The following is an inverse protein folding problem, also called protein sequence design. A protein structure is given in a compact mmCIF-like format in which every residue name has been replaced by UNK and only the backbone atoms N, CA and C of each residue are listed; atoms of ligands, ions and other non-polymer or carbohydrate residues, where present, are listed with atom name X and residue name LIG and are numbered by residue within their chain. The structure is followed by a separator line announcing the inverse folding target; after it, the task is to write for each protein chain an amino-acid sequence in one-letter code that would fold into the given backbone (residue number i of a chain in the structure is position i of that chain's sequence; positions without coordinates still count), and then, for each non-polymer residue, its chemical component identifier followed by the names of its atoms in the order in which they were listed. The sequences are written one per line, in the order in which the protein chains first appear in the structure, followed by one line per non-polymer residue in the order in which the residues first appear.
data_IF_020751767325
#
_entry.id   IF_020751767325
#
_cell.length_a   1.000
_cell.length_b   1.000
_cell.length_c   1.000
_cell.angle_alpha   90.00
_cell.angle_beta   90.00
_cell.angle_gamma   90.00
#
_symmetry.space_group_name_H-M   'P 1'
#
loop_
_entity.id
_entity.type
_entity.pdbx_description
1 polymer ?
#
# COMPACT_ATOMS: atom_id res chain seq x y z
N UNK A 1 14.09 30.31 8.10
CA UNK A 1 12.67 29.84 7.77
C UNK A 1 12.34 28.42 9.24
N UNK A 2 11.44 28.75 9.64
CA UNK A 2 10.98 27.36 10.13
C UNK A 2 10.29 26.14 9.96
N UNK A 3 11.24 25.18 9.71
CA UNK A 3 10.78 23.93 9.28
C UNK A 3 9.63 23.22 9.94
N UNK A 4 8.46 23.56 8.56
CA UNK A 4 6.89 23.22 9.44
C UNK A 4 7.43 21.53 9.23
N UNK A 5 7.30 20.89 10.91
CA UNK A 5 6.92 19.52 11.03
C UNK A 5 5.90 18.39 9.75
N UNK A 6 6.68 18.39 8.73
CA UNK A 6 5.71 17.17 7.73
C UNK A 6 4.91 16.35 8.39
N UNK A 7 3.65 15.82 8.19
CA UNK A 7 2.61 15.09 9.21
C UNK A 7 3.63 13.86 8.75
N UNK A 8 4.23 12.97 9.49
CA UNK A 8 4.47 11.56 9.30
C UNK A 8 3.17 10.71 9.21
N UNK A 9 2.51 9.91 8.05
CA UNK A 9 2.11 8.42 8.21
C UNK A 9 2.49 7.49 8.86
N UNK A 10 2.30 6.99 9.53
CA UNK A 10 2.76 5.68 10.50
C UNK A 10 1.02 4.62 10.76
N UNK A 11 1.33 3.55 10.36
CA UNK A 11 0.76 2.44 10.87
C UNK A 11 1.18 1.22 11.50
N UNK A 12 0.64 0.81 12.59
CA UNK A 12 1.14 -0.98 12.66
C UNK A 12 0.07 -1.74 12.18
N UNK A 13 0.45 -2.48 11.10
CA UNK A 13 0.00 -3.78 10.46
C UNK A 13 0.20 -5.06 10.76
N UNK A 14 -1.19 -6.14 11.37
CA UNK A 14 -0.63 -7.18 11.61
C UNK A 14 -1.13 -8.05 10.18
N UNK A 15 -0.44 -8.91 9.72
CA UNK A 15 -0.94 -10.33 8.73
C UNK A 15 -1.12 -11.53 9.67
N UNK A 16 -3.18 -11.62 9.10
CA UNK A 16 -3.65 -12.73 9.66
C UNK A 16 -3.31 -13.96 8.99
N UNK A 17 -3.71 -15.30 9.05
CA UNK A 17 -3.58 -16.22 8.53
C UNK A 17 -5.53 -17.18 9.14
N UNK A 18 -6.30 -16.95 8.23
CA UNK A 18 -7.46 -16.97 8.83
C UNK A 18 -7.83 -16.68 9.94
N UNK A 19 -7.88 -15.56 10.39
CA UNK A 19 -8.17 -14.26 11.00
C UNK A 19 -7.15 -14.64 12.36
N UNK A 20 -6.10 -15.49 12.74
CA UNK A 20 -4.96 -15.24 13.57
C UNK A 20 -3.81 -14.78 13.38
N UNK A 21 -2.75 -13.76 14.36
CA UNK A 21 -1.81 -13.35 13.69
C UNK A 21 -0.78 -14.04 13.43
N UNK A 22 -0.36 -14.12 12.08
CA UNK A 22 1.09 -14.54 11.71
C UNK A 22 2.07 -13.24 11.98
N UNK A 23 2.52 -13.96 13.03
CA UNK A 23 4.00 -13.22 13.20
C UNK A 23 3.87 -12.24 14.01
N UNK A 24 4.72 -11.26 13.99
CA UNK A 24 4.69 -9.76 14.76
C UNK A 24 3.73 -8.87 13.69
N UNK A 25 3.84 -7.92 14.71
CA UNK A 25 2.66 -6.48 14.03
C UNK A 25 3.95 -5.80 13.19
N UNK A 26 3.69 -5.25 11.69
CA UNK A 26 4.67 -4.42 11.09
C UNK A 26 4.55 -3.18 11.13
N UNK A 27 5.01 -2.26 11.50
CA UNK A 27 5.37 -1.00 11.42
C UNK A 27 5.11 -0.53 10.37
N UNK A 28 4.61 0.57 9.28
CA UNK A 28 4.63 0.36 7.98
C UNK A 28 4.44 2.68 7.99
N UNK A 29 5.55 3.16 7.33
CA UNK A 29 5.71 4.61 7.52
C UNK A 29 5.69 5.49 6.18
N UNK A 30 5.41 6.68 6.24
CA UNK A 30 5.53 7.61 5.08
C UNK A 30 5.18 7.34 3.85
N UNK A 31 5.30 6.88 3.10
CA UNK A 31 4.55 6.61 1.59
C UNK A 31 4.41 5.12 1.37
N UNK A 32 5.03 4.53 2.04
CA UNK A 32 4.63 2.90 2.12
C UNK A 32 3.39 2.92 2.92
N UNK A 33 3.44 3.48 4.03
CA UNK A 33 2.15 3.72 4.78
C UNK A 33 0.96 3.77 4.10
N UNK A 34 0.86 5.31 3.44
CA UNK A 34 0.20 5.51 2.20
C UNK A 34 -0.19 4.84 1.20
N UNK A 35 0.66 3.27 1.18
CA UNK A 35 0.48 3.04 -0.14
C UNK A 35 -0.50 1.92 0.43
N UNK A 36 0.55 1.12 1.41
CA UNK A 36 -0.23 -0.18 1.69
C UNK A 36 -1.69 0.62 2.32
N UNK A 37 -2.30 1.79 3.00
CA UNK A 37 -3.72 2.35 3.11
C UNK A 37 -4.52 1.92 2.02
N UNK A 38 -4.04 2.41 0.58
CA UNK A 38 -4.94 2.65 -0.48
C UNK A 38 -5.43 1.19 -0.83
N UNK A 39 -3.89 0.28 -0.67
CA UNK A 39 -4.19 -0.85 -1.60
C UNK A 39 -5.55 -2.15 0.17
N UNK A 40 -5.26 -1.98 1.57
CA UNK A 40 -6.07 -2.34 2.26
C UNK A 40 -7.84 -1.55 1.96
N UNK A 41 -7.90 -0.04 1.67
CA UNK A 41 -9.16 0.31 1.50
C UNK A 41 -9.75 -0.15 -0.58
N UNK A 42 -8.67 -0.28 -0.99
CA UNK A 42 -9.20 -0.80 -2.23
C UNK A 42 -9.73 -2.35 -2.17
N UNK A 43 -8.95 -3.78 -1.40
CA UNK A 43 -9.63 -4.88 -1.42
C UNK A 43 -9.14 -5.45 -2.38
N UNK A 44 -9.86 -6.37 -2.67
CA UNK A 44 -9.92 -6.44 -4.51
C UNK A 44 -9.80 -5.77 -5.57
N UNK A 45 -10.53 -4.84 -5.54
CA UNK A 45 -10.35 -3.77 -6.75
C UNK A 45 -8.86 -3.26 -7.12
N UNK A 46 -8.06 -3.44 -6.11
CA UNK A 46 -6.79 -2.88 -5.93
C UNK A 46 -6.59 -1.40 -6.68
N UNK A 47 -4.98 -0.99 -6.53
CA UNK A 47 -4.55 0.39 -7.13
C UNK A 47 -4.09 0.23 -8.26
N UNK A 48 -4.27 1.33 -8.93
CA UNK A 48 -3.70 1.46 -10.31
C UNK A 48 -2.74 3.08 -10.44
N UNK A 49 -2.09 3.17 -10.93
CA UNK A 49 -1.70 4.65 -10.77
C UNK A 49 -2.37 5.56 -11.48
N UNK A 50 -3.91 5.06 -12.56
CA UNK A 50 -4.91 5.72 -13.30
C UNK A 50 -5.18 6.40 -12.41
N UNK A 51 -6.12 5.71 -11.57
CA UNK A 51 -7.08 6.03 -10.01
C UNK A 51 -6.91 6.63 -8.66
N UNK A 52 -5.88 5.99 -8.56
CA UNK A 52 -4.67 6.38 -7.14
C UNK A 52 -2.90 7.26 -7.93
N UNK A 53 -3.90 8.13 -7.74
CA UNK A 53 -2.08 8.43 -8.36
C UNK A 53 -0.76 8.57 -7.45
N UNK A 54 -0.23 8.29 -7.73
CA UNK A 54 1.16 8.19 -6.58
C UNK A 54 2.86 8.15 -7.34
N UNK A 55 3.33 8.53 -6.94
CA UNK A 55 4.82 8.98 -7.87
C UNK A 55 5.39 7.36 -8.10
N UNK A 56 5.43 6.71 -7.43
CA UNK A 56 6.22 4.86 -7.54
C UNK A 56 5.70 3.50 -7.14
N UNK A 57 4.24 3.47 -7.42
CA UNK A 57 3.84 2.34 -7.49
C UNK A 57 4.81 1.06 -6.96
N UNK A 58 5.58 0.96 -7.99
CA UNK A 58 6.11 -0.38 -8.47
C UNK A 58 7.28 -0.49 -7.24
N UNK A 59 7.76 0.68 -6.69
CA UNK A 59 8.75 0.75 -6.00
C UNK A 59 8.03 0.75 -4.64
N UNK A 60 7.23 0.99 -3.56
CA UNK A 60 6.32 0.64 -3.09
C UNK A 60 6.15 -0.63 -2.98
N UNK A 61 5.38 -1.31 -3.71
CA UNK A 61 4.71 -2.79 -3.36
C UNK A 61 5.42 -3.57 -3.72
N UNK A 62 7.17 -3.40 -3.92
CA UNK A 62 7.99 -4.10 -4.29
C UNK A 62 8.88 -4.20 -2.70
N UNK A 63 8.80 -2.63 -1.70
CA UNK A 63 8.91 -2.86 -0.40
C UNK A 63 8.10 -3.35 0.60
N UNK A 64 6.76 -3.33 -0.02
CA UNK A 64 5.91 -3.89 1.09
C UNK A 64 5.93 -5.48 0.90
N UNK A 65 6.46 -6.03 -0.09
CA UNK A 65 6.39 -7.59 -0.20
C UNK A 65 7.86 -7.98 -0.03
N UNK A 66 9.20 -7.22 0.17
CA UNK A 66 9.78 -7.85 1.13
C UNK A 66 9.61 -7.60 2.93
N UNK A 67 8.23 -6.59 2.74
CA UNK A 67 8.30 -6.79 4.84
C UNK A 67 6.88 -8.27 4.46
N UNK A 68 6.30 -8.78 3.59
CA UNK A 68 5.77 -9.76 3.85
C UNK A 68 4.38 -9.65 3.67
N UNK A 69 3.77 -8.55 2.99
CA UNK A 69 2.23 -8.49 2.27
C UNK A 69 2.39 -9.22 1.13
N UNK A 70 1.38 -10.02 0.93
CA UNK A 70 1.02 -10.91 -0.42
C UNK A 70 0.66 -9.49 -1.21
N UNK A 71 1.09 -9.19 -2.31
CA UNK A 71 0.64 -7.85 -3.35
C UNK A 71 0.27 -8.29 -4.93
N UNK A 72 -0.16 -8.98 -5.03
CA UNK A 72 -0.22 -9.30 -7.01
C UNK A 72 0.13 -8.07 -7.74
N UNK A 73 0.92 -8.19 -8.65
CA UNK A 73 0.13 -7.19 -9.85
C UNK A 73 -0.31 -8.03 -11.11
N UNK A 74 -1.34 -7.20 -11.23
CA UNK A 74 -2.30 -7.56 -12.65
C UNK A 74 -1.26 -6.15 -13.80
N UNK A 75 -1.50 -6.96 -14.91
CA UNK A 75 -1.22 -6.17 -15.70
C UNK A 75 -2.37 -5.72 -16.43
N UNK A 76 -2.88 -4.85 -16.64
CA UNK A 76 -5.08 -4.09 -17.25
C UNK A 76 -4.04 -3.50 -18.37
N UNK A 77 -4.54 -4.21 -19.64
CA UNK A 77 -4.58 -3.51 -21.32
C UNK A 77 -5.62 -2.46 -20.95
N UNK A 78 -4.71 -0.98 -21.52
CA UNK A 78 -5.75 0.24 -21.59
C UNK A 78 -5.63 0.20 -23.23
N UNK A 79 -6.77 1.50 -24.00
CA UNK A 79 -7.00 1.50 -25.02
C UNK A 79 -6.44 3.01 -25.26
N UNK A 80 -7.20 3.37 -26.53
CA UNK A 80 -6.80 5.17 -26.82
C UNK A 80 -5.49 5.10 -27.52
N UNK A 81 -5.03 6.67 -28.02
CA UNK A 81 -3.96 7.02 -29.03
C UNK A 81 -2.41 6.30 -28.12
N UNK A 82 -2.37 5.95 -27.02
CA UNK A 82 -1.43 5.61 -26.62
C UNK A 82 -1.59 4.00 -25.92
N UNK A 83 -1.76 3.25 -26.81
CA UNK A 83 -1.96 1.62 -26.30
C UNK A 83 -1.36 0.84 -25.94
N UNK A 84 -1.58 0.56 -24.32
CA UNK A 84 -0.82 0.00 -23.77
C UNK A 84 -0.69 -1.48 -22.40
N UNK A 85 -0.08 -1.36 -21.42
CA UNK A 85 -0.42 -1.83 -19.75
C UNK A 85 0.03 -1.20 -19.36
N UNK A 86 -0.80 -1.46 -18.46
CA UNK A 86 -0.50 -0.51 -16.75
C UNK A 86 -0.85 -1.75 -15.31
N UNK A 87 0.15 -1.21 -14.80
CA UNK A 87 -0.22 -2.43 -13.36
C UNK A 87 -1.39 -2.20 -12.22
N UNK A 88 -2.33 -2.99 -12.09
CA UNK A 88 -3.13 -2.77 -11.10
C UNK A 88 -2.20 -3.64 -9.71
N UNK A 89 -2.27 -3.68 -9.17
CA UNK A 89 -1.42 -3.77 -7.78
C UNK A 89 -2.39 -3.98 -6.58
N UNK A 90 -3.11 -5.78 -6.06
CA UNK A 90 -3.94 -6.18 -5.17
C UNK A 90 -3.39 -6.66 -3.93
N UNK A 91 -4.11 -6.22 -2.82
CA UNK A 91 -3.36 -6.60 -1.26
C UNK A 91 -3.95 -7.98 -1.35
N UNK A 92 -3.56 -9.51 -1.64
CA UNK A 92 -4.21 -10.85 -0.89
C UNK A 92 -4.15 -11.04 0.59
N UNK A 93 -2.89 -10.25 1.48
CA UNK A 93 -2.91 -10.60 2.64
C UNK A 93 -4.17 -10.25 3.63
N UNK A 94 -4.92 -11.09 4.17
CA UNK A 94 -5.51 -10.60 5.38
C UNK A 94 -4.75 -10.08 6.59
N UNK A 95 -5.31 -8.69 6.63
CA UNK A 95 -4.61 -7.52 7.53
C UNK A 95 -5.69 -6.87 8.36
N UNK A 96 -5.20 -6.75 9.93
CA UNK A 96 -5.60 -5.80 11.25
C UNK A 96 -5.11 -4.84 11.28
N UNK A 97 -5.39 -3.05 11.23
CA UNK A 97 -4.57 -2.09 11.91
C UNK A 97 -4.68 -2.12 12.64
N UNK A 98 -3.37 -2.16 13.26
CA UNK A 98 -3.83 -1.94 15.18
C UNK A 98 -3.74 -0.36 15.60
N UNK A 99 -3.06 -0.15 14.69
CA UNK A 99 -2.17 1.57 14.66
C UNK A 99 -2.08 2.28 13.47
N UNK A 100 -3.55 3.16 13.57
CA UNK A 100 -3.28 4.20 12.13
C UNK A 100 -3.11 5.75 12.67
N UNK A 101 -2.19 6.05 12.64
CA UNK A 101 -2.15 7.20 12.90
C UNK A 101 -1.14 8.42 11.98
N UNK A 102 -2.05 9.75 12.00
CA UNK A 102 -1.20 10.49 11.46
C UNK A 102 -0.38 11.31 12.26
N UNK A 103 0.34 11.42 12.30
CA UNK A 103 1.38 11.73 13.51
C UNK A 103 2.03 13.30 13.16
N UNK A 104 1.46 14.26 13.45
CA UNK A 104 1.96 15.60 13.79
C UNK A 104 3.73 15.08 14.25
N UNK A 105 4.08 15.50 13.51
CA UNK A 105 5.76 15.41 14.14
C UNK A 105 6.40 16.89 14.55
#
# INVERSE_FOLDING_TARGET
MTTQAKAHYRMRVQILDKGEPLGLPIAVEGRLCWALRNLINAGAAGCTPITTPGPRWSHYTWRLRGMGFAIETIHEKHGGPFTGTHARYVLHSEVSVLEDAKVAA
#
